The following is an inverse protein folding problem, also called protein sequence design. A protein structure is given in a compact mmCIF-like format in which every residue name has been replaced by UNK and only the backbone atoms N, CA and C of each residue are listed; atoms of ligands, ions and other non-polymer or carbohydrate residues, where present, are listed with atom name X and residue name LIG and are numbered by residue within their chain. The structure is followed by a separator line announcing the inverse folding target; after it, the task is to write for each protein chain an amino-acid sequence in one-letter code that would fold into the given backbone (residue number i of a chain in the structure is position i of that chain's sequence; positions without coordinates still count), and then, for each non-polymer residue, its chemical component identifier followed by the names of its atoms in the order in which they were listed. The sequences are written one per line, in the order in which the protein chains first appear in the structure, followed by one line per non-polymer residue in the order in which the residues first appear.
data_IF_657121212157
#
_entry.id   IF_657121212157
#
_cell.length_a   1.000
_cell.length_b   1.000
_cell.length_c   1.000
_cell.angle_alpha   90.00
_cell.angle_beta   90.00
_cell.angle_gamma   90.00
#
_symmetry.space_group_name_H-M   'P 1'
#
loop_
_entity.id
_entity.type
_entity.pdbx_description
1 polymer ?
#
# COMPACT_ATOMS: atom_id res chain seq x y z
N UNK A 1 29.05 46.60 30.15
CA UNK A 1 29.52 45.74 30.17
C UNK A 1 28.79 44.55 31.47
N UNK A 2 28.48 43.44 30.84
CA UNK A 2 28.37 42.35 31.86
C UNK A 2 27.53 41.48 30.32
N UNK A 3 29.02 39.83 30.79
CA UNK A 3 29.35 38.91 30.10
C UNK A 3 28.34 37.54 29.84
N UNK A 4 28.10 37.42 29.11
CA UNK A 4 27.58 35.76 28.65
C UNK A 4 28.50 34.77 29.47
N UNK A 5 28.00 33.69 29.89
CA UNK A 5 29.11 32.61 30.39
C UNK A 5 29.08 31.27 29.47
N UNK A 6 30.10 30.76 29.09
CA UNK A 6 30.67 29.62 28.72
C UNK A 6 30.16 28.58 29.04
N UNK A 7 29.75 27.59 27.86
CA UNK A 7 29.96 25.82 28.75
C UNK A 7 31.18 25.48 28.10
N UNK A 8 31.68 24.41 29.18
CA UNK A 8 32.85 23.62 29.41
C UNK A 8 33.48 22.37 28.53
N UNK A 9 34.44 22.79 28.03
CA UNK A 9 35.50 21.60 27.08
C UNK A 9 35.63 20.42 28.16
N UNK A 10 35.04 19.17 27.58
CA UNK A 10 35.92 17.96 27.70
C UNK A 10 36.39 17.41 26.55
N UNK A 11 37.89 17.34 26.41
CA UNK A 11 38.92 16.76 25.75
C UNK A 11 39.52 15.26 26.28
N UNK A 12 39.79 14.55 25.41
CA UNK A 12 40.10 12.89 25.77
C UNK A 12 41.05 12.46 24.61
N UNK A 13 41.91 12.98 24.60
CA UNK A 13 42.81 12.12 24.08
C UNK A 13 43.71 10.86 24.16
N UNK A 14 43.50 9.92 23.18
CA UNK A 14 44.68 8.76 23.10
C UNK A 14 44.50 7.50 22.37
N UNK A 15 44.74 7.39 21.08
CA UNK A 15 44.99 6.18 20.40
C UNK A 15 45.89 5.28 20.72
N UNK A 16 46.86 3.86 20.44
CA UNK A 16 46.45 3.63 19.28
C UNK A 16 46.22 2.24 19.33
N UNK A 17 46.47 1.56 17.75
CA UNK A 17 46.77 0.56 17.17
C UNK A 17 46.11 -0.85 17.20
N UNK A 18 45.83 -1.33 15.73
CA UNK A 18 46.57 -3.08 15.31
C UNK A 18 45.15 -3.46 14.88
N UNK A 19 45.69 -3.89 13.33
CA UNK A 19 44.79 -4.73 12.60
C UNK A 19 43.47 -4.43 11.75
N UNK A 20 43.98 -3.99 10.64
CA UNK A 20 42.80 -4.31 9.30
C UNK A 20 42.55 -5.93 8.85
N UNK A 21 41.48 -5.79 7.90
CA UNK A 21 41.84 -7.00 6.89
C UNK A 21 41.90 -5.93 5.61
N UNK A 22 42.19 -6.43 4.25
CA UNK A 22 42.73 -5.80 3.08
C UNK A 22 40.88 -5.05 3.06
N UNK A 23 40.55 -4.09 1.82
CA UNK A 23 40.09 -3.56 1.21
C UNK A 23 40.53 -2.79 0.28
N UNK A 24 41.34 -3.52 -1.03
CA UNK A 24 41.70 -2.79 -2.22
C UNK A 24 41.13 -1.26 -2.32
N UNK A 25 41.87 -0.26 -1.84
CA UNK A 25 41.48 1.37 -2.65
C UNK A 25 41.78 1.37 -3.95
N UNK A 26 40.51 0.62 -4.79
CA UNK A 26 40.84 1.60 -6.58
C UNK A 26 40.52 3.17 -6.42
N UNK A 27 41.19 3.57 -6.48
CA UNK A 27 41.32 5.07 -6.85
C UNK A 27 39.75 5.70 -8.08
N UNK A 28 39.17 6.73 -7.56
CA UNK A 28 38.38 7.11 -8.14
C UNK A 28 39.14 7.81 -9.38
N UNK A 29 39.83 7.67 -10.76
CA UNK A 29 39.90 8.38 -11.51
C UNK A 29 39.03 9.16 -11.66
N UNK A 30 39.16 10.46 -11.87
CA UNK A 30 38.07 10.97 -12.26
C UNK A 30 37.95 10.96 -14.16
N UNK A 31 37.33 10.11 -14.39
CA UNK A 31 37.07 9.68 -16.16
C UNK A 31 36.88 11.49 -16.68
N UNK A 32 37.76 12.88 -16.51
CA UNK A 32 37.14 13.41 -17.54
C UNK A 32 37.96 13.09 -18.94
N UNK A 33 36.49 12.50 -19.54
CA UNK A 33 36.26 12.22 -20.90
C UNK A 33 36.01 13.79 -21.25
N UNK A 34 37.54 14.32 -21.74
CA UNK A 34 37.46 15.70 -22.37
C UNK A 34 36.08 15.81 -23.31
N UNK A 35 35.48 17.32 -23.50
CA UNK A 35 34.43 17.24 -24.28
C UNK A 35 34.74 16.70 -25.62
N UNK A 36 34.19 15.94 -26.59
CA UNK A 36 34.70 15.37 -27.42
C UNK A 36 34.54 16.64 -28.45
N UNK A 37 35.11 17.27 -29.27
CA UNK A 37 35.08 18.70 -30.13
C UNK A 37 34.20 18.04 -30.83
N UNK A 38 33.11 18.89 -31.56
CA UNK A 38 32.32 18.31 -32.59
C UNK A 38 33.36 17.74 -33.75
N UNK A 39 33.01 16.84 -34.52
CA UNK A 39 33.75 16.09 -35.63
C UNK A 39 33.67 17.52 -36.63
N UNK A 40 34.71 18.03 -36.56
CA UNK A 40 34.97 18.86 -37.57
C UNK A 40 35.26 18.21 -39.09
N UNK A 41 34.36 18.62 -39.99
CA UNK A 41 34.50 17.99 -41.28
C UNK A 41 35.72 18.44 -41.80
N UNK A 42 36.81 17.87 -41.54
CA UNK A 42 38.23 17.78 -42.10
C UNK A 42 38.15 16.93 -43.17
N UNK A 43 37.60 17.06 -44.73
CA UNK A 43 38.16 16.24 -46.11
C UNK A 43 39.61 17.33 -45.71
N UNK A 44 40.56 16.99 -44.82
CA UNK A 44 42.28 17.24 -45.77
C UNK A 44 42.73 16.41 -46.69
N UNK A 45 41.74 16.73 -48.01
CA UNK A 45 41.93 16.50 -49.49
C UNK A 45 42.28 17.76 -49.94
N UNK A 46 43.78 18.01 -49.60
CA UNK A 46 44.34 18.66 -50.51
C UNK A 46 43.44 19.28 -52.00
N UNK A 47 42.69 19.51 -52.04
CA UNK A 47 42.00 20.22 -53.13
C UNK A 47 43.15 20.65 -53.82
N UNK A 48 43.70 20.30 -54.35
CA UNK A 48 44.80 20.68 -55.95
C UNK A 48 43.62 21.73 -56.40
N UNK A 49 43.62 23.32 -56.22
CA UNK A 49 42.78 24.35 -57.09
C UNK A 49 43.44 24.17 -57.97
N UNK A 50 43.53 23.21 -59.18
CA UNK A 50 43.55 22.68 -60.53
C UNK A 50 43.31 24.33 -61.15
N UNK A 51 43.46 25.33 -60.88
CA UNK A 51 43.03 26.49 -61.94
C UNK A 51 43.10 26.10 -63.12
N UNK A 52 41.89 26.14 -64.09
CA UNK A 52 41.32 25.98 -65.30
C UNK A 52 42.13 26.29 -66.25
N UNK A 53 43.24 25.28 -66.82
CA UNK A 53 44.16 25.79 -67.79
C UNK A 53 43.57 25.84 -68.80
N UNK A 54 43.33 26.61 -69.59
CA UNK A 54 42.65 27.06 -70.76
C UNK A 54 43.03 25.65 -71.60
N UNK A 55 41.77 24.57 -72.23
CA UNK A 55 42.65 23.49 -72.98
C UNK A 55 43.23 23.73 -73.67
N UNK A 56 44.38 22.90 -74.24
CA UNK A 56 45.07 23.11 -75.42
C UNK A 56 44.16 23.08 -76.41
N UNK A 57 44.24 23.92 -77.48
CA UNK A 57 43.38 24.10 -78.80
C UNK A 57 43.60 22.70 -79.93
N UNK A 58 43.14 21.74 -79.51
CA UNK A 58 42.91 20.96 -80.69
C UNK A 58 42.01 20.83 -81.60
N UNK A 59 42.88 20.86 -82.53
CA UNK A 59 42.34 20.68 -83.86
C UNK A 59 42.11 19.50 -83.98
N UNK A 60 40.27 18.98 -84.16
CA UNK A 60 39.70 18.02 -84.36
C UNK A 60 39.34 17.30 -85.74
N UNK A 61 39.93 18.30 -86.70
CA UNK A 61 39.43 17.61 -88.17
C UNK A 61 39.94 18.49 -88.92
N UNK A 62 41.61 17.99 -89.59
CA UNK A 62 42.12 18.57 -90.77
C UNK A 62 41.37 18.66 -91.95
N UNK A 63 41.10 19.68 -92.28
CA UNK A 63 40.89 19.81 -93.99
C UNK A 63 41.41 19.80 -95.25
N UNK A 64 42.46 19.72 -94.49
CA UNK A 64 44.09 20.12 -95.49
C UNK A 64 44.34 18.83 -96.24
N UNK A 65 44.37 18.07 -95.00
CA UNK A 65 45.38 16.48 -95.62
C UNK A 65 44.40 15.83 -96.36
N UNK A 66 42.76 15.61 -95.77
CA UNK A 66 41.59 14.96 -96.19
C UNK A 66 41.23 15.42 -97.59
N UNK A 67 41.41 17.00 -98.31
CA UNK A 67 41.32 17.47 -99.42
C UNK A 67 42.43 17.16 -100.17
N UNK A 68 43.57 16.86 -99.43
CA UNK A 68 44.87 16.82 -100.52
C UNK A 68 45.27 15.13 -101.12
N UNK A 69 44.42 14.39 -100.23
CA UNK A 69 44.37 13.09 -100.10
C UNK A 69 43.50 12.76 -101.24
N UNK A 70 41.96 13.05 -100.77
CA UNK A 70 41.36 13.06 -101.88
C UNK A 70 41.86 13.18 -103.41
N UNK A 71 42.53 14.46 -103.42
CA UNK A 71 42.57 15.07 -105.12
C UNK A 71 44.08 14.07 -105.67
N UNK A 72 44.68 13.19 -104.59
CA UNK A 72 45.67 12.57 -105.05
C UNK A 72 45.19 10.99 -105.23
N UNK A 73 43.58 10.84 -105.00
CA UNK A 73 43.32 9.40 -104.90
C UNK A 73 42.66 9.97 -106.47
N UNK A 74 42.49 10.75 -107.14
CA UNK A 74 41.64 10.99 -108.44
C UNK A 74 40.73 11.63 -108.76
N UNK A 75 39.82 12.23 -107.65
CA UNK A 75 39.10 13.73 -107.69
C UNK A 75 39.19 14.64 -107.69
N UNK A 76 38.11 15.03 -108.53
CA UNK A 76 38.43 16.63 -108.79
C UNK A 76 38.81 17.34 -107.50
N UNK A 77 39.34 18.81 -107.59
CA UNK A 77 39.64 19.43 -106.12
C UNK A 77 38.22 20.40 -106.21
N UNK A 78 37.30 20.57 -107.01
CA UNK A 78 35.95 20.31 -106.48
C UNK A 78 35.04 19.54 -105.44
N UNK A 79 35.29 18.33 -106.26
CA UNK A 79 34.63 17.55 -105.36
C UNK A 79 35.56 16.47 -103.88
N UNK A 80 36.62 17.32 -104.19
CA UNK A 80 37.31 16.97 -103.02
C UNK A 80 36.70 17.70 -101.37
N UNK A 81 37.18 18.85 -102.02
CA UNK A 81 36.86 19.64 -101.06
C UNK A 81 35.01 20.23 -100.62
N UNK A 82 34.10 19.50 -101.43
CA UNK A 82 32.92 19.61 -101.13
C UNK A 82 32.51 18.60 -100.60
N UNK A 83 33.11 17.19 -100.42
CA UNK A 83 33.50 16.12 -99.74
C UNK A 83 33.72 16.57 -98.05
N UNK A 84 34.86 16.93 -98.19
CA UNK A 84 35.49 17.79 -96.81
C UNK A 84 34.54 18.50 -96.10
N UNK A 85 34.18 19.39 -96.54
CA UNK A 85 32.85 20.23 -95.98
C UNK A 85 31.95 19.77 -95.69
N UNK A 86 31.22 18.38 -96.46
CA UNK A 86 30.29 17.44 -95.88
C UNK A 86 30.76 16.82 -94.66
N UNK A 87 31.70 15.74 -94.57
CA UNK A 87 32.27 15.49 -93.75
C UNK A 87 32.56 16.27 -92.95
N UNK A 88 33.36 17.34 -92.65
CA UNK A 88 33.56 18.29 -91.15
C UNK A 88 32.05 18.82 -90.83
N UNK A 89 31.27 19.34 -91.76
CA UNK A 89 29.54 19.25 -91.29
C UNK A 89 28.80 18.12 -90.18
N UNK A 90 28.88 16.94 -91.01
CA UNK A 90 28.53 15.75 -90.27
C UNK A 90 29.63 15.59 -88.69
N UNK A 91 30.81 15.62 -88.74
CA UNK A 91 31.67 15.69 -87.27
C UNK A 91 31.21 16.85 -86.59
N UNK A 92 30.90 17.78 -87.18
CA UNK A 92 30.55 19.30 -86.28
C UNK A 92 29.45 18.93 -85.85
N UNK A 93 28.22 18.42 -86.20
CA UNK A 93 26.97 17.67 -85.54
C UNK A 93 26.86 17.16 -84.81
N UNK A 94 27.16 15.90 -85.27
CA UNK A 94 28.03 14.43 -83.91
C UNK A 94 28.71 15.29 -82.91
N UNK A 95 29.99 16.11 -82.79
CA UNK A 95 30.49 16.83 -81.64
C UNK A 95 29.82 17.96 -80.40
N UNK A 96 29.15 18.02 -81.45
CA UNK A 96 27.73 19.18 -81.14
C UNK A 96 26.92 18.13 -79.96
N UNK A 97 26.35 17.28 -80.23
CA UNK A 97 25.68 16.40 -79.76
C UNK A 97 26.53 15.43 -78.96
N UNK A 98 27.70 15.12 -79.17
CA UNK A 98 28.27 14.49 -77.87
C UNK A 98 28.30 15.48 -76.92
N UNK A 99 29.07 16.87 -77.31
CA UNK A 99 29.43 18.12 -75.83
C UNK A 99 27.81 17.76 -75.19
N UNK A 100 26.53 18.18 -76.21
CA UNK A 100 25.42 18.12 -75.17
C UNK A 100 25.12 16.92 -74.31
N UNK A 101 25.34 15.74 -74.38
CA UNK A 101 25.78 14.86 -73.36
C UNK A 101 26.89 14.64 -72.54
N UNK A 102 27.61 15.00 -72.50
CA UNK A 102 28.70 15.09 -71.77
C UNK A 102 28.31 16.14 -70.69
N UNK A 103 27.68 15.39 -69.18
CA UNK A 103 28.40 16.30 -68.39
C UNK A 103 29.79 16.59 -67.87
N UNK A 104 29.57 17.76 -67.55
CA UNK A 104 30.85 18.86 -67.05
C UNK A 104 31.63 18.07 -65.97
N UNK A 105 32.79 17.94 -65.66
CA UNK A 105 33.27 17.01 -64.28
C UNK A 105 33.61 18.34 -63.40
N UNK A 106 33.10 19.51 -63.49
CA UNK A 106 32.61 20.36 -62.50
C UNK A 106 31.40 20.36 -61.86
N UNK A 107 30.52 19.71 -62.67
CA UNK A 107 28.96 19.84 -62.65
C UNK A 107 28.62 18.38 -61.47
N UNK A 108 29.29 17.21 -62.09
CA UNK A 108 29.40 16.26 -61.15
C UNK A 108 29.67 16.26 -59.65
N UNK A 109 31.16 17.00 -59.70
CA UNK A 109 31.75 17.42 -58.76
C UNK A 109 30.88 18.10 -57.55
N UNK A 110 30.35 19.35 -58.10
CA UNK A 110 29.22 20.26 -57.57
C UNK A 110 28.08 19.66 -57.39
N UNK A 111 27.34 18.63 -57.54
CA UNK A 111 26.01 18.04 -57.36
C UNK A 111 26.63 17.07 -56.41
N UNK A 112 27.72 15.81 -56.17
CA UNK A 112 27.96 15.42 -55.49
C UNK A 112 28.91 15.97 -54.29
N UNK A 113 28.83 17.32 -53.83
CA UNK A 113 29.38 17.71 -52.83
C UNK A 113 28.09 18.15 -52.41
N UNK A 114 27.00 18.51 -52.96
CA UNK A 114 25.56 19.26 -52.85
C UNK A 114 24.76 17.80 -51.71
N UNK A 115 25.20 16.67 -52.53
CA UNK A 115 24.49 15.12 -52.18
C UNK A 115 25.01 14.69 -50.96
N UNK A 116 26.32 15.39 -50.92
CA UNK A 116 27.27 14.87 -49.56
C UNK A 116 27.18 15.78 -48.74
N UNK A 117 26.43 17.07 -48.66
CA UNK A 117 26.51 17.90 -47.56
C UNK A 117 24.75 17.20 -47.09
N UNK A 118 23.52 17.28 -47.89
CA UNK A 118 22.68 16.85 -47.52
C UNK A 118 22.79 15.78 -47.03
N UNK A 119 23.66 14.40 -47.13
CA UNK A 119 23.44 13.16 -46.57
C UNK A 119 24.50 13.51 -44.79
N UNK A 120 25.22 14.46 -45.19
CA UNK A 120 25.50 15.07 -43.41
C UNK A 120 24.58 15.24 -42.51
N UNK A 121 24.04 16.08 -43.61
CA UNK A 121 22.85 17.30 -42.63
C UNK A 121 21.92 16.16 -42.33
N UNK A 122 21.65 15.12 -42.71
CA UNK A 122 20.30 14.07 -42.34
C UNK A 122 21.15 13.18 -41.30
N UNK A 123 22.24 12.39 -41.06
CA UNK A 123 22.73 11.54 -40.52
C UNK A 123 22.89 12.62 -39.02
N UNK A 124 23.22 13.64 -38.97
CA UNK A 124 23.38 15.19 -38.07
C UNK A 124 21.95 15.39 -37.33
N UNK A 125 20.83 14.91 -38.19
CA UNK A 125 19.48 15.06 -37.53
C UNK A 125 19.53 13.83 -37.09
N UNK A 126 19.14 12.88 -37.85
CA UNK A 126 18.88 11.63 -37.30
C UNK A 126 19.74 11.35 -35.42
N UNK A 127 20.82 11.58 -36.15
CA UNK A 127 22.13 11.74 -34.28
C UNK A 127 21.11 12.45 -33.75
N UNK A 128 20.73 13.46 -33.82
CA UNK A 128 20.50 14.62 -32.79
C UNK A 128 18.76 13.87 -32.25
N UNK A 129 18.28 13.81 -33.36
CA UNK A 129 16.56 13.17 -32.97
C UNK A 129 16.83 11.78 -31.91
N UNK A 130 17.62 11.15 -32.18
CA UNK A 130 18.02 9.65 -31.34
C UNK A 130 18.65 10.20 -30.15
N UNK A 131 19.57 11.23 -29.79
CA UNK A 131 19.94 11.91 -28.66
C UNK A 131 19.00 12.55 -28.00
N UNK A 132 18.04 13.23 -28.20
CA UNK A 132 16.57 13.94 -28.11
C UNK A 132 15.86 13.04 -27.33
N UNK A 133 15.52 11.50 -28.09
CA UNK A 133 14.49 10.55 -27.74
C UNK A 133 15.43 9.90 -26.43
N UNK A 134 16.30 9.71 -26.35
CA UNK A 134 17.02 8.44 -25.35
C UNK A 134 17.10 9.82 -24.32
N UNK A 135 17.65 10.95 -24.19
CA UNK A 135 17.23 11.97 -23.41
C UNK A 135 16.05 12.46 -22.64
N UNK A 136 14.45 12.21 -23.46
CA UNK A 136 13.24 11.97 -22.99
C UNK A 136 13.11 10.97 -21.80
N UNK A 137 13.67 9.52 -22.94
CA UNK A 137 13.25 8.64 -22.34
C UNK A 137 14.10 8.53 -20.62
N UNK A 138 15.19 9.23 -20.68
CA UNK A 138 15.89 9.54 -19.40
C UNK A 138 15.57 9.85 -18.07
N UNK A 139 14.78 10.84 -18.55
CA UNK A 139 14.12 11.93 -17.86
C UNK A 139 12.41 11.54 -17.42
N UNK A 140 11.57 10.65 -18.49
CA UNK A 140 10.79 10.09 -17.97
C UNK A 140 11.18 8.86 -17.00
N UNK A 141 12.35 8.01 -16.93
CA UNK A 141 12.27 7.30 -16.39
C UNK A 141 12.62 7.30 -14.81
N UNK A 142 13.22 8.88 -14.81
CA UNK A 142 13.67 9.54 -13.55
C UNK A 142 12.63 10.23 -12.62
N UNK A 143 11.29 10.67 -13.60
CA UNK A 143 9.95 10.99 -12.96
C UNK A 143 9.51 10.28 -12.63
N UNK A 144 9.16 9.06 -12.89
CA UNK A 144 8.53 7.54 -13.14
C UNK A 144 9.28 7.33 -11.47
N UNK A 145 10.72 7.13 -11.70
CA UNK A 145 11.34 6.81 -9.94
C UNK A 145 11.38 7.80 -8.92
N UNK A 146 11.22 8.76 -9.27
CA UNK A 146 10.75 9.77 -8.49
C UNK A 146 9.52 10.13 -8.03
N UNK A 147 8.02 9.20 -8.47
CA UNK A 147 6.96 9.16 -8.32
C UNK A 147 6.91 7.69 -7.46
N UNK A 148 7.49 6.69 -7.80
CA UNK A 148 7.39 5.46 -7.52
C UNK A 148 8.03 5.62 -5.71
N UNK A 149 9.21 6.51 -5.39
CA UNK A 149 9.77 6.64 -4.41
C UNK A 149 8.79 7.80 -3.39
N UNK A 150 8.38 8.49 -4.26
CA UNK A 150 7.04 9.41 -3.22
C UNK A 150 5.74 8.81 -2.59
N UNK A 151 5.70 7.79 -3.44
CA UNK A 151 4.31 7.00 -3.47
C UNK A 151 4.43 5.89 -2.75
N UNK A 152 6.29 5.27 -2.72
CA UNK A 152 6.16 4.17 -1.29
C UNK A 152 6.61 4.67 -0.17
N UNK A 153 7.95 6.65 0.43
CA UNK A 153 7.16 6.87 1.17
C UNK A 153 6.09 7.26 1.65
N UNK A 154 4.84 7.69 1.08
CA UNK A 154 3.72 8.32 1.46
C UNK A 154 2.52 6.68 2.15
N UNK A 155 2.88 5.34 1.24
CA UNK A 155 2.40 4.29 1.73
C UNK A 155 3.13 3.58 2.92
N UNK A 156 4.13 3.90 3.11
CA UNK A 156 5.02 3.48 4.45
C UNK A 156 4.80 4.65 5.57
N UNK A 157 4.26 5.87 5.50
CA UNK A 157 3.41 6.55 6.21
C UNK A 157 2.11 6.41 6.75
N UNK A 158 1.57 5.98 5.40
CA UNK A 158 -0.06 5.47 6.02
C UNK A 158 0.14 4.25 6.83
N UNK A 159 0.92 2.93 6.09
CA UNK A 159 0.75 1.97 7.01
C UNK A 159 1.34 2.27 8.40
N UNK A 160 2.10 3.20 8.52
CA UNK A 160 3.05 3.07 10.08
C UNK A 160 1.72 4.15 11.02
N UNK A 161 0.81 5.23 9.91
CA UNK A 161 -0.35 5.77 10.94
C UNK A 161 -1.65 4.62 10.75
N UNK A 162 -1.46 3.57 10.25
CA UNK A 162 -2.55 2.56 10.33
C UNK A 162 -2.47 1.62 11.29
N UNK A 163 -1.10 1.50 11.43
CA UNK A 163 -0.44 0.89 12.79
C UNK A 163 -0.46 1.45 13.88
N UNK A 164 -0.24 2.37 14.43
CA UNK A 164 -0.58 3.40 15.25
C UNK A 164 -2.06 3.74 15.59
N UNK A 165 -2.99 3.98 14.65
CA UNK A 165 -4.83 3.88 14.84
C UNK A 165 -4.86 2.82 15.21
N UNK A 166 -4.75 1.39 14.89
CA UNK A 166 -4.72 0.45 15.23
C UNK A 166 -4.81 0.04 16.79
N UNK A 167 -3.60 0.33 17.24
CA UNK A 167 -3.14 0.32 18.16
C UNK A 167 -3.41 0.94 19.25
N UNK A 168 -4.17 2.43 18.87
CA UNK A 168 -4.60 3.57 19.43
C UNK A 168 -6.22 3.02 20.00
N UNK A 169 -6.73 2.36 18.65
CA UNK A 169 -8.32 1.88 18.95
C UNK A 169 -7.99 0.22 20.08
N UNK A 170 -7.02 0.05 19.88
CA UNK A 170 -7.08 -1.58 20.37
C UNK A 170 -6.75 -1.11 21.73
N UNK A 171 -5.98 -0.47 22.43
CA UNK A 171 -5.54 0.16 23.48
C UNK A 171 -7.09 0.97 24.38
N UNK A 172 -7.68 1.73 23.76
CA UNK A 172 -8.99 1.98 23.92
C UNK A 172 -9.62 0.85 24.48
N UNK A 173 -10.40 0.15 23.27
CA UNK A 173 -11.03 -0.88 23.63
C UNK A 173 -10.69 -1.92 24.82
N UNK A 174 -9.57 -1.89 25.13
CA UNK A 174 -8.73 -2.58 26.38
C UNK A 174 -9.33 -2.04 27.69
N UNK A 175 -9.12 -0.59 27.40
CA UNK A 175 -9.31 0.19 29.03
C UNK A 175 -10.94 -0.05 28.59
N UNK A 176 -11.88 0.35 28.05
CA UNK A 176 -12.98 0.29 27.97
C UNK A 176 -13.46 -1.38 28.70
N UNK A 177 -12.82 -2.04 28.22
CA UNK A 177 -13.59 -3.52 28.63
C UNK A 177 -12.74 -3.50 30.50
N UNK A 178 -11.96 -3.10 30.58
CA UNK A 178 -11.36 -2.52 31.99
C UNK A 178 -12.32 -1.90 32.70
N UNK A 179 -12.73 -1.16 32.17
CA UNK A 179 -13.56 -0.24 33.35
C UNK A 179 -15.13 -0.74 33.58
N UNK A 180 -15.66 -1.50 32.20
CA UNK A 180 -16.94 -2.31 32.04
C UNK A 180 -16.39 -3.33 33.04
N UNK A 181 -15.38 -4.17 32.97
CA UNK A 181 -15.19 -5.11 34.49
C UNK A 181 -15.46 -4.60 35.74
N UNK A 182 -14.71 -3.60 36.34
CA UNK A 182 -14.77 -2.89 36.92
C UNK A 182 -15.96 -2.15 37.29
N UNK A 183 -16.72 -1.77 36.93
CA UNK A 183 -18.12 -1.72 36.85
C UNK A 183 -19.24 -2.87 37.39
N UNK A 184 -18.68 -3.92 36.63
CA UNK A 184 -19.17 -5.13 37.01
C UNK A 184 -19.15 -5.48 38.05
N UNK A 185 -17.80 -4.96 38.68
CA UNK A 185 -17.20 -5.80 39.83
C UNK A 185 -17.42 -5.12 41.29
N UNK A 186 -17.94 -3.44 40.49
CA UNK A 186 -18.68 -2.41 41.89
C UNK A 186 -19.66 -2.61 41.76
N UNK A 187 -20.89 -3.43 40.58
CA UNK A 187 -21.92 -3.50 40.78
C UNK A 187 -22.41 -5.37 42.13
N UNK A 188 -21.26 -6.06 41.66
CA UNK A 188 -21.15 -7.91 42.48
C UNK A 188 -20.83 -7.48 44.19
N UNK A 189 -19.96 -6.03 44.40
CA UNK A 189 -19.59 -5.23 45.62
C UNK A 189 -21.02 -4.79 46.41
N UNK A 190 -21.48 -4.04 45.61
CA UNK A 190 -23.10 -3.08 45.99
C UNK A 190 -24.11 -4.56 46.34
N UNK A 191 -24.32 -5.24 45.14
CA UNK A 191 -25.19 -6.85 45.32
C UNK A 191 -24.84 -7.01 46.56
N UNK A 192 -23.55 -7.86 46.95
CA UNK A 192 -23.39 -8.38 47.93
C UNK A 192 -23.22 -7.62 49.48
N UNK A 193 -22.95 -6.34 49.21
CA UNK A 193 -23.25 -5.18 50.74
C UNK A 193 -24.97 -5.32 51.10
N UNK A 194 -25.82 -5.12 49.64
CA UNK A 194 -27.01 -4.99 50.10
C UNK A 194 -27.57 -6.39 50.55
N UNK A 195 -27.61 -7.65 49.87
CA UNK A 195 -27.51 -8.93 50.36
C UNK A 195 -26.91 -8.98 52.18
N UNK A 196 -26.21 -8.93 52.28
CA UNK A 196 -25.94 -8.48 53.68
C UNK A 196 -26.34 -7.61 54.49
N UNK A 197 -26.83 -6.29 54.07
CA UNK A 197 -27.54 -5.65 55.25
C UNK A 197 -29.03 -6.20 55.12
N UNK A 198 -29.39 -5.97 53.69
CA UNK A 198 -31.03 -7.05 53.67
C UNK A 198 -31.58 -8.12 55.01
N UNK A 199 -30.23 -9.19 54.82
CA UNK A 199 -30.35 -10.03 55.45
C UNK A 199 -30.15 -10.12 57.06
N UNK A 200 -29.18 -9.57 57.18
CA UNK A 200 -28.91 -9.14 58.55
C UNK A 200 -29.34 -8.49 59.27
N UNK A 201 -30.66 -7.37 58.83
CA UNK A 201 -31.34 -6.33 59.05
C UNK A 201 -32.63 -7.24 59.80
N UNK A 202 -33.41 -7.97 58.23
CA UNK A 202 -34.49 -8.81 57.92
C UNK A 202 -34.72 -10.46 58.85
N UNK A 203 -33.34 -10.88 59.39
CA UNK A 203 -32.78 -11.90 60.25
C UNK A 203 -33.06 -11.43 61.52
N UNK A 204 -32.47 -10.89 61.58
CA UNK A 204 -31.99 -10.43 62.85
C UNK A 204 -33.47 -9.21 63.74
N UNK A 205 -34.30 -8.92 62.55
CA UNK A 205 -35.25 -8.23 63.19
C UNK A 205 -36.48 -9.48 63.60
N UNK A 206 -36.47 -9.99 62.41
CA UNK A 206 -37.68 -11.19 62.73
C UNK A 206 -36.91 -12.44 63.66
N UNK A 207 -35.71 -12.86 64.46
CA UNK A 207 -35.28 -13.30 65.71
C UNK A 207 -35.89 -12.76 66.52
N UNK A 208 -35.74 -10.64 66.90
CA UNK A 208 -36.17 -10.06 67.52
C UNK A 208 -37.70 -10.20 67.65
N UNK A 209 -38.56 -10.06 67.08
CA UNK A 209 -39.85 -10.35 66.61
C UNK A 209 -40.54 -11.67 67.44
N UNK A 210 -39.82 -12.93 66.83
CA UNK A 210 -39.89 -14.07 67.42
C UNK A 210 -39.51 -14.06 68.91
N UNK A 211 -38.73 -13.57 69.60
CA UNK A 211 -38.09 -13.50 70.48
C UNK A 211 -39.27 -12.87 71.53
N UNK A 212 -39.74 -11.26 71.13
CA UNK A 212 -40.97 -10.85 71.55
C UNK A 212 -41.94 -11.57 71.69
N UNK A 213 -42.61 -12.00 70.45
CA UNK A 213 -43.84 -12.65 70.81
C UNK A 213 -43.56 -13.81 71.58
N UNK A 214 -42.87 -14.84 71.32
CA UNK A 214 -42.32 -16.28 72.13
C UNK A 214 -42.63 -15.73 73.80
N UNK A 215 -41.84 -14.98 74.13
CA UNK A 215 -41.98 -14.20 75.26
C UNK A 215 -43.18 -14.28 75.80
N UNK A 216 -43.97 -12.89 75.29
CA UNK A 216 -44.87 -12.84 75.80
C UNK A 216 -46.10 -13.50 75.45
N UNK A 217 -46.32 -14.64 74.34
CA UNK A 217 -47.08 -15.53 74.38
C UNK A 217 -46.85 -16.86 75.65
N UNK A 218 -45.59 -16.96 75.82
CA UNK A 218 -45.09 -17.84 77.21
C UNK A 218 -45.73 -16.79 78.55
N UNK A 219 -45.70 -16.01 79.06
CA UNK A 219 -45.82 -15.12 79.83
C UNK A 219 -47.58 -15.25 79.91
N UNK A 220 -48.30 -15.03 78.93
CA UNK A 220 -49.86 -14.96 78.65
C UNK A 220 -50.23 -16.64 79.35
N UNK A 221 -49.89 -17.52 78.60
CA UNK A 221 -49.84 -18.74 79.41
C UNK A 221 -49.56 -18.96 80.55
N UNK A 222 -48.79 -18.64 81.52
CA UNK A 222 -48.77 -18.51 83.28
C UNK A 222 -49.04 -18.04 83.58
N UNK A 223 -49.77 -16.99 83.16
CA UNK A 223 -50.81 -16.11 83.65
C UNK A 223 -52.17 -16.81 83.38
N UNK A 224 -52.46 -17.49 82.77
CA UNK A 224 -53.55 -18.48 82.20
C UNK A 224 -53.51 -19.23 82.83
N UNK A 225 -52.52 -20.03 83.19
CA UNK A 225 -52.17 -21.16 84.22
C UNK A 225 -52.77 -21.04 85.86
N UNK A 226 -52.10 -19.57 86.24
CA UNK A 226 -52.34 -19.25 87.66
C UNK A 226 -53.40 -18.75 87.86
N UNK A 227 -53.92 -17.96 86.88
CA UNK A 227 -55.70 -17.76 86.88
C UNK A 227 -56.72 -18.80 86.69
N UNK A 228 -56.01 -19.95 86.08
CA UNK A 228 -56.79 -21.60 85.70
C UNK A 228 -56.83 -22.00 87.51
N UNK A 229 -56.01 -21.95 88.41
CA UNK A 229 -55.57 -22.29 89.90
C UNK A 229 -56.33 -21.50 90.74
N UNK A 230 -56.28 -20.07 90.68
CA UNK A 230 -57.22 -18.91 91.42
C UNK A 230 -58.64 -19.34 91.44
N UNK A 231 -58.82 -19.91 90.16
CA UNK A 231 -60.58 -19.54 89.99
C UNK A 231 -60.74 -20.72 90.32
N UNK A 232 -60.12 -22.14 90.05
CA UNK A 232 -60.29 -23.72 90.91
C UNK A 232 -60.63 -23.52 92.38
N UNK A 233 -59.86 -22.07 93.32
CA UNK A 233 -59.53 -22.46 94.59
C UNK A 233 -60.90 -21.55 94.91
N UNK A 234 -61.07 -20.62 93.80
CA UNK A 234 -63.04 -19.29 94.21
C UNK A 234 -63.80 -20.40 94.12
N UNK A 235 -64.11 -21.16 92.90
CA UNK A 235 -65.13 -21.61 92.85
C UNK A 235 -65.12 -22.92 93.70
N UNK A 236 -64.09 -23.15 94.53
CA UNK A 236 -64.58 -24.27 95.52
C UNK A 236 -64.88 -23.78 96.87
N UNK A 237 -64.79 -22.02 97.03
CA UNK A 237 -64.68 -21.13 98.27
C UNK A 237 -66.14 -20.45 97.81
N UNK A 238 -66.72 -20.34 96.67
CA UNK A 238 -67.76 -19.32 96.93
C UNK A 238 -68.83 -20.53 96.31
N UNK A 239 -69.23 -21.15 96.75
CA UNK A 239 -69.98 -22.55 96.05
C UNK A 239 -70.74 -23.57 96.59
N UNK A 240 -70.76 -23.63 98.07
CA UNK A 240 -71.55 -24.23 99.02
C UNK A 240 -73.21 -23.87 98.77
N UNK A 241 -73.92 -24.20 98.33
CA UNK A 241 -75.31 -24.51 97.96
C UNK A 241 -75.96 -24.59 96.53
N UNK A 242 -76.41 -26.06 96.51
CA UNK A 242 -77.64 -26.12 95.81
C UNK A 242 -77.91 -26.07 93.86
N UNK A 243 -77.66 -27.28 93.70
CA UNK A 243 -79.16 -27.99 92.43
C UNK A 243 -79.32 -27.60 91.49
N UNK A 244 -79.30 -27.71 90.26
CA UNK A 244 -80.39 -28.47 89.18
C UNK A 244 -81.27 -27.75 88.94
N UNK A 245 -81.79 -27.14 87.15
CA UNK A 245 -81.80 -28.29 86.15
C UNK A 245 -82.10 -27.42 84.91
N UNK A 246 -81.49 -28.01 83.46
CA UNK A 246 -82.14 -27.87 82.37
C UNK A 246 -82.23 -26.78 81.80
N UNK A 247 -81.82 -26.49 79.85
CA UNK A 247 -81.97 -27.46 79.26
C UNK A 247 -81.75 -26.90 77.92
N UNK A 248 -81.20 -27.81 77.05
CA UNK A 248 -81.75 -27.68 75.31
C UNK A 248 -80.50 -27.24 74.47
N UNK A 249 -80.04 -27.87 73.65
CA UNK A 249 -79.14 -27.67 72.03
C UNK A 249 -78.78 -25.96 71.56
N UNK A 250 -77.38 -26.36 71.20
CA UNK A 250 -77.33 -26.97 69.90
C UNK A 250 -76.02 -26.73 69.29
N UNK A 251 -74.73 -27.51 68.65
CA UNK A 251 -74.07 -27.47 67.63
C UNK A 251 -73.11 -26.85 67.49
N UNK A 252 -71.66 -27.56 67.37
CA UNK A 252 -70.51 -26.76 66.70
C UNK A 252 -69.49 -26.36 67.29
N UNK A 253 -68.08 -26.99 67.22
CA UNK A 253 -67.44 -27.44 66.60
C UNK A 253 -65.99 -28.12 67.21
N UNK A 254 -65.36 -28.92 67.65
CA UNK A 254 -64.60 -29.87 66.25
C UNK A 254 -63.25 -29.88 66.82
N UNK A 255 -62.41 -30.65 67.30
CA UNK A 255 -61.16 -31.07 67.45
C UNK A 255 -60.90 -32.18 66.89
N UNK A 256 -59.72 -32.39 66.28
CA UNK A 256 -58.77 -33.27 65.60
C UNK A 256 -59.32 -34.17 65.22
N UNK A 257 -59.22 -34.36 63.81
CA UNK A 257 -57.75 -35.76 63.55
C UNK A 257 -57.27 -35.63 61.93
N UNK A 258 -56.34 -35.42 62.07
CA UNK A 258 -55.06 -35.52 61.05
C UNK A 258 -55.82 -36.87 60.21
N UNK A 259 -55.51 -36.66 58.86
CA UNK A 259 -55.50 -38.00 58.05
C UNK A 259 -55.92 -37.40 56.50
N UNK A 260 -55.21 -36.84 55.66
CA UNK A 260 -54.67 -37.38 54.54
C UNK A 260 -55.63 -36.68 53.35
N UNK A 261 -54.74 -35.59 52.34
CA UNK A 261 -55.04 -35.62 51.20
C UNK A 261 -54.30 -33.90 50.59
N UNK A 262 -53.11 -34.51 49.57
CA UNK A 262 -53.53 -34.81 48.53
C UNK A 262 -53.62 -33.52 47.27
N UNK A 263 -52.94 -33.24 46.83
CA UNK A 263 -52.45 -32.10 45.91
C UNK A 263 -52.58 -30.30 46.15
N UNK A 264 -51.12 -30.26 46.31
CA UNK A 264 -51.24 -28.79 45.24
C UNK A 264 -49.71 -28.91 44.65
N UNK A 265 -49.96 -29.07 43.08
CA UNK A 265 -49.57 -28.45 42.25
C UNK A 265 -47.96 -27.71 42.37
N UNK A 266 -47.01 -28.44 41.98
CA UNK A 266 -46.37 -28.48 40.41
C UNK A 266 -45.11 -27.48 41.56
N UNK A 267 -43.61 -27.96 41.91
CA UNK A 267 -42.64 -27.61 42.16
C UNK A 267 -42.30 -27.60 40.74
N UNK A 268 -42.17 -26.42 40.14
CA UNK A 268 -40.92 -25.57 39.20
C UNK A 268 -40.07 -25.53 39.12
N UNK A 269 -39.14 -26.50 39.82
CA UNK A 269 -37.75 -26.71 39.80
C UNK A 269 -37.36 -26.72 38.60
N UNK A 270 -37.28 -25.60 37.94
CA UNK A 270 -36.44 -25.16 36.66
C UNK A 270 -35.09 -25.04 36.85
N UNK A 271 -34.25 -26.23 37.03
CA UNK A 271 -33.15 -26.52 36.86
C UNK A 271 -32.78 -26.12 35.03
N UNK A 272 -32.40 -25.33 35.58
CA UNK A 272 -31.77 -25.21 34.05
C UNK A 272 -30.19 -25.23 34.26
N UNK A 273 -29.84 -26.68 33.41
CA UNK A 273 -28.67 -27.14 33.18
C UNK A 273 -27.46 -25.77 32.79
N UNK A 274 -26.62 -25.97 33.61
CA UNK A 274 -24.86 -25.29 33.23
C UNK A 274 -24.63 -25.77 32.05
N UNK A 275 -24.87 -25.50 30.76
CA UNK A 275 -24.45 -25.69 29.76
C UNK A 275 -24.32 -25.02 28.67
N UNK A 276 -23.79 -23.41 28.96
CA UNK A 276 -22.94 -22.81 27.79
C UNK A 276 -21.97 -21.76 28.38
N UNK A 277 -20.76 -22.64 28.56
CA UNK A 277 -19.84 -22.03 29.00
C UNK A 277 -18.61 -22.95 28.30
N UNK A 278 -18.55 -23.07 27.19
CA UNK A 278 -17.43 -23.28 26.07
C UNK A 278 -17.50 -22.58 24.78
N UNK A 279 -18.10 -21.31 24.08
CA UNK A 279 -17.98 -21.11 22.88
C UNK A 279 -16.91 -19.59 23.00
N UNK A 280 -16.15 -19.21 22.15
CA UNK A 280 -15.12 -18.39 21.80
C UNK A 280 -13.42 -18.36 22.85
N UNK A 281 -12.86 -19.13 22.78
CA UNK A 281 -11.62 -18.96 22.48
C UNK A 281 -11.22 -19.76 21.43
N UNK A 282 -10.41 -18.62 20.37
CA UNK A 282 -9.85 -18.77 19.12
C UNK A 282 -9.15 -19.84 18.97
N UNK A 283 -9.77 -20.76 17.72
CA UNK A 283 -8.59 -20.86 16.41
C UNK A 283 -7.72 -20.75 16.85
N UNK A 284 -6.46 -21.89 15.85
CA UNK A 284 -6.19 -21.66 14.75
C UNK A 284 -6.17 -22.91 14.01
N UNK A 285 -7.30 -23.63 13.28
CA UNK A 285 -7.30 -24.52 12.26
C UNK A 285 -6.39 -23.94 10.76
N UNK A 286 -5.04 -25.04 10.45
CA UNK A 286 -4.32 -24.61 9.40
C UNK A 286 -4.62 -24.87 7.79
N UNK A 287 -4.51 -24.35 7.05
CA UNK A 287 -5.52 -24.01 5.85
C UNK A 287 -4.94 -25.47 4.90
N UNK A 288 -6.06 -25.93 4.27
CA UNK A 288 -6.10 -26.28 2.88
C UNK A 288 -6.58 -25.52 1.27
N UNK A 289 -6.57 -25.46 0.91
CA UNK A 289 -7.12 -25.28 -0.49
C UNK A 289 -8.17 -25.98 -1.38
N UNK A 290 -9.02 -26.23 -1.69
CA UNK A 290 -9.02 -27.12 -3.05
C UNK A 290 -10.44 -26.21 -3.60
N UNK A 291 -10.44 -25.87 -4.34
CA UNK A 291 -11.91 -25.75 -5.08
C UNK A 291 -11.46 -25.44 -6.44
N UNK A 292 -11.71 -26.38 -7.21
CA UNK A 292 -12.65 -26.30 -8.90
C UNK A 292 -12.15 -24.87 -9.29
N UNK A 293 -11.70 -24.79 -10.43
CA UNK A 293 -11.65 -23.76 -11.50
C UNK A 293 -10.71 -24.11 -12.30
N UNK A 294 -10.87 -24.14 -13.66
CA UNK A 294 -10.24 -23.58 -15.10
C UNK A 294 -9.14 -23.91 -15.34
N UNK A 295 -8.83 -24.63 -16.43
CA UNK A 295 -8.00 -24.73 -17.36
C UNK A 295 -7.61 -23.43 -18.05
N UNK A 296 -6.45 -22.99 -18.19
CA UNK A 296 -5.78 -22.28 -19.47
C UNK A 296 -4.25 -22.19 -19.70
N UNK A 297 -4.17 -23.07 -20.73
CA UNK A 297 -2.99 -22.51 -21.91
C UNK A 297 -1.72 -21.58 -21.00
N UNK A 298 -0.13 -22.31 -21.90
CA UNK A 298 0.93 -21.23 -21.72
C UNK A 298 1.14 -21.03 -22.91
N UNK A 299 1.39 -20.36 -23.55
CA UNK A 299 2.17 -19.70 -24.55
C UNK A 299 3.46 -18.71 -23.73
N UNK A 300 4.61 -19.23 -24.84
CA UNK A 300 5.83 -18.18 -24.09
C UNK A 300 7.21 -18.93 -23.49
#
# INVERSE_FOLDING_TARGET
DTQAPNPPTTTITSSPNTTAPASSSFSPTPDNAAPASPPSPAPSTTTTTTTLAPGEWTHHFDTYSLAASLTRAGFRPAQSVTIMKSIRSLLSTNLELARANLVSKSNVENESYLFHAACAELRNEIVQTRKTQIDALRAEGAAIQGSYDLLNQRFLEDVMGLKDELNGLFGDRKMVTRAEQRAMENRIQELNYKIMVLFSSEVRSEIEKLRWTTTRRGLIAIAALAAFVVTSIRMSNDGGKKDKKKSSSSTSTGGEKHTDKGDTHDFDSRLVPADVLAESLANPGPGTRSSSGASFVSLG
#
